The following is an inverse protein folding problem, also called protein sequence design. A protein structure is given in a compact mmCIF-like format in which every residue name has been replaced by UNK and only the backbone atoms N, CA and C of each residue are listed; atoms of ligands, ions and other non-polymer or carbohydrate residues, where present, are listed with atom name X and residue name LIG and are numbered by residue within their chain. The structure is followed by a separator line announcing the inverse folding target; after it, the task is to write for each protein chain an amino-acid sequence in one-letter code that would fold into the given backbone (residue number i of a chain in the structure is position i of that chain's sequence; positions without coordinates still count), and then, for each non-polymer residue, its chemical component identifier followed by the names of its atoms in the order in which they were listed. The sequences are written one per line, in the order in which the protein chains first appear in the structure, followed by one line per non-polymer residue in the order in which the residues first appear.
data_IF_505059364710
#
_entry.id   IF_505059364710
#
_cell.length_a   1.000
_cell.length_b   1.000
_cell.length_c   1.000
_cell.angle_alpha   90.00
_cell.angle_beta   90.00
_cell.angle_gamma   90.00
#
_symmetry.space_group_name_H-M   'P 1'
#
loop_
_entity.id
_entity.type
_entity.pdbx_description
1 polymer ?
#
# COMPACT_ATOMS: atom_id res chain seq x y z
N UNK A 1 0.61 -22.99 -71.94
CA UNK A 1 1.89 -22.44 -70.85
C UNK A 1 1.69 -21.98 -69.68
N UNK A 2 0.98 -22.67 -68.81
CA UNK A 2 1.28 -22.23 -67.23
C UNK A 2 2.84 -22.10 -66.55
N UNK A 3 2.55 -21.27 -65.81
CA UNK A 3 3.73 -21.37 -64.72
C UNK A 3 2.79 -21.41 -63.91
N UNK A 4 3.37 -22.22 -63.14
CA UNK A 4 3.41 -22.52 -61.39
C UNK A 4 4.06 -21.40 -60.66
N UNK A 5 3.40 -20.91 -59.60
CA UNK A 5 3.97 -20.25 -58.49
C UNK A 5 4.37 -21.09 -57.05
N UNK A 6 5.21 -21.32 -56.63
CA UNK A 6 4.97 -21.63 -55.19
C UNK A 6 4.54 -21.16 -54.17
N UNK A 7 3.96 -21.30 -53.20
CA UNK A 7 2.96 -20.67 -51.95
C UNK A 7 4.57 -20.82 -50.95
N UNK A 8 4.73 -19.58 -51.02
CA UNK A 8 5.09 -19.40 -49.31
C UNK A 8 4.75 -19.80 -47.78
N UNK A 9 5.04 -20.60 -47.38
CA UNK A 9 4.05 -20.97 -46.12
C UNK A 9 4.43 -19.73 -45.59
N UNK A 10 3.82 -19.09 -45.01
CA UNK A 10 4.12 -18.35 -43.79
C UNK A 10 3.91 -18.46 -42.08
N UNK A 11 4.95 -19.77 -41.98
CA UNK A 11 4.52 -20.14 -39.91
C UNK A 11 4.64 -18.51 -39.45
N UNK A 12 3.92 -17.93 -39.26
CA UNK A 12 3.31 -17.05 -38.32
C UNK A 12 3.90 -17.76 -36.85
N UNK A 13 5.02 -17.59 -35.90
CA UNK A 13 5.48 -17.91 -34.72
C UNK A 13 4.76 -16.92 -33.84
N UNK A 14 3.69 -17.23 -33.47
CA UNK A 14 3.44 -16.40 -32.42
C UNK A 14 3.50 -16.93 -31.34
N UNK A 15 4.71 -16.17 -30.79
CA UNK A 15 5.21 -15.81 -29.37
C UNK A 15 3.99 -15.41 -28.78
N UNK A 16 3.57 -16.75 -28.02
CA UNK A 16 2.80 -16.23 -26.78
C UNK A 16 3.28 -15.44 -25.74
N UNK A 17 3.01 -14.12 -25.83
CA UNK A 17 3.43 -13.42 -24.33
C UNK A 17 2.77 -14.17 -23.15
N UNK A 18 3.42 -14.72 -22.36
CA UNK A 18 2.48 -14.81 -21.03
C UNK A 18 2.04 -13.76 -20.39
N UNK A 19 0.28 -13.76 -20.15
CA UNK A 19 0.24 -12.96 -19.15
C UNK A 19 0.68 -12.64 -18.25
N UNK A 20 1.03 -11.22 -18.04
CA UNK A 20 1.61 -10.44 -16.94
C UNK A 20 1.34 -10.93 -16.10
N UNK A 21 2.60 -11.95 -15.08
CA UNK A 21 2.22 -12.35 -13.61
C UNK A 21 1.14 -10.97 -12.50
N UNK A 22 0.16 -11.74 -12.65
CA UNK A 22 -0.70 -10.11 -11.64
C UNK A 22 0.80 -9.53 -10.27
N UNK A 23 1.05 -8.51 -10.19
CA UNK A 23 1.91 -7.79 -9.85
C UNK A 23 1.49 -7.95 -7.91
N UNK A 24 2.67 -8.62 -7.47
CA UNK A 24 2.30 -8.17 -6.03
C UNK A 24 1.96 -6.94 -5.41
N UNK A 25 0.69 -6.64 -4.28
CA UNK A 25 0.64 -5.36 -4.58
C UNK A 25 0.88 -5.19 -1.97
N UNK A 26 1.29 -4.08 -1.88
CA UNK A 26 1.09 -3.92 -0.11
C UNK A 26 0.78 -2.59 -0.39
N UNK A 27 -0.18 -2.36 0.71
CA UNK A 27 -1.05 -0.93 0.80
C UNK A 27 -0.32 -0.78 1.84
N UNK A 28 0.60 0.96 2.20
CA UNK A 28 1.53 1.05 3.28
C UNK A 28 0.72 2.30 3.75
N UNK A 29 0.23 2.69 5.04
CA UNK A 29 -0.02 3.58 5.62
C UNK A 29 1.35 4.42 6.78
N UNK A 30 0.87 5.61 6.33
CA UNK A 30 2.17 6.39 7.38
C UNK A 30 2.08 7.98 7.44
N UNK A 31 2.81 8.55 8.20
CA UNK A 31 2.92 10.07 8.54
C UNK A 31 3.23 11.03 7.62
N UNK A 32 2.09 12.36 6.94
CA UNK A 32 2.28 12.55 6.15
C UNK A 32 3.10 14.21 6.80
N UNK A 33 2.93 14.05 8.07
CA UNK A 33 3.95 15.38 8.81
C UNK A 33 5.06 15.96 8.54
N UNK A 34 5.55 17.00 7.89
CA UNK A 34 7.00 17.68 7.88
C UNK A 34 7.85 17.91 9.04
N UNK A 35 7.35 17.17 9.81
CA UNK A 35 7.58 17.16 11.64
C UNK A 35 8.53 15.59 12.16
N UNK A 36 7.68 14.90 10.92
CA UNK A 36 7.97 13.26 11.04
C UNK A 36 9.37 13.33 11.99
N UNK A 37 9.37 12.56 12.70
CA UNK A 37 11.48 12.34 13.50
C UNK A 37 12.18 11.37 12.05
N UNK A 38 13.21 11.89 12.09
CA UNK A 38 14.45 10.96 11.22
C UNK A 38 14.05 9.57 11.15
N UNK A 39 14.39 8.82 12.22
CA UNK A 39 13.98 7.27 12.45
C UNK A 39 12.78 6.48 11.70
N UNK A 40 11.82 7.50 11.84
CA UNK A 40 10.70 6.81 11.28
C UNK A 40 10.59 6.94 9.94
N UNK A 41 11.43 8.17 9.27
CA UNK A 41 11.93 8.73 7.72
C UNK A 41 12.35 7.45 7.44
N UNK A 42 13.44 6.90 8.19
CA UNK A 42 14.53 5.89 7.71
C UNK A 42 13.76 4.50 7.35
N UNK A 43 12.91 4.46 8.72
CA UNK A 43 12.19 3.22 8.21
C UNK A 43 11.06 3.19 6.86
N UNK A 44 10.32 4.17 6.80
CA UNK A 44 9.34 4.49 5.38
C UNK A 44 10.42 4.11 4.66
N UNK A 45 11.82 4.96 4.13
CA UNK A 45 12.68 4.56 2.94
C UNK A 45 13.31 3.55 2.75
N UNK A 46 13.83 2.63 3.89
CA UNK A 46 13.97 1.20 4.01
C UNK A 46 13.00 0.49 3.25
N UNK A 47 11.85 0.82 4.13
CA UNK A 47 10.49 -0.23 3.28
C UNK A 47 10.18 -0.02 1.71
N UNK A 48 10.40 1.14 1.51
CA UNK A 48 10.23 1.65 0.47
C UNK A 48 11.31 0.98 -0.65
N UNK A 49 12.75 0.72 -0.52
CA UNK A 49 13.45 0.18 -1.31
C UNK A 49 13.33 -1.32 -1.15
N UNK A 50 12.76 -2.02 0.16
CA UNK A 50 12.49 -3.74 -0.12
C UNK A 50 11.58 -3.60 -0.37
N UNK A 51 10.16 -3.15 -0.76
CA UNK A 51 9.27 -3.52 -1.43
C UNK A 51 9.65 -3.22 -3.10
N UNK A 52 10.44 -2.10 -3.38
CA UNK A 52 10.58 -2.26 -5.06
C UNK A 52 11.71 -3.38 -5.36
N UNK A 53 12.37 -3.94 -4.43
CA UNK A 53 13.96 -4.93 -4.74
C UNK A 53 12.83 -6.24 -4.78
N UNK A 54 11.57 -6.32 -4.18
CA UNK A 54 11.05 -7.65 -4.14
C UNK A 54 9.76 -7.00 -5.26
N UNK A 55 10.13 -6.26 -6.24
CA UNK A 55 8.76 -6.53 -7.53
C UNK A 55 7.51 -6.21 -6.68
N UNK A 56 7.14 -5.55 -5.87
CA UNK A 56 6.12 -5.06 -4.95
C UNK A 56 5.55 -3.78 -5.25
N UNK A 57 4.74 -3.58 -5.69
CA UNK A 57 3.85 -2.11 -5.74
C UNK A 57 3.58 -1.68 -4.84
N UNK A 58 3.95 -0.50 -4.80
CA UNK A 58 3.86 0.09 -3.43
C UNK A 58 2.61 0.87 -3.55
N UNK A 59 1.35 0.72 -2.66
CA UNK A 59 0.32 1.51 -2.67
C UNK A 59 0.21 2.64 -1.65
N UNK A 60 -0.07 3.92 -1.51
CA UNK A 60 0.20 4.55 -0.39
C UNK A 60 -1.03 6.07 -0.76
N UNK A 61 -1.35 6.96 0.20
CA UNK A 61 -2.43 7.86 0.18
C UNK A 61 -2.10 9.20 -0.67
N UNK A 62 -1.26 9.30 -1.21
CA UNK A 62 -0.36 10.43 -2.47
C UNK A 62 0.32 11.06 -1.60
N UNK A 63 0.60 11.29 -0.20
CA UNK A 63 1.32 12.37 0.52
C UNK A 63 2.62 12.50 0.16
N UNK A 64 3.21 14.03 0.04
CA UNK A 64 4.70 14.04 -0.82
C UNK A 64 5.34 14.30 1.00
N UNK A 65 5.07 14.63 1.81
CA UNK A 65 5.84 14.51 3.38
C UNK A 65 5.94 13.15 4.51
N UNK A 66 6.62 13.86 5.44
CA UNK A 66 6.51 12.80 6.10
C UNK A 66 7.40 11.22 5.53
N UNK A 67 6.56 10.59 6.43
CA UNK A 67 7.32 8.88 6.04
C UNK A 67 6.56 8.76 5.15
N UNK A 68 5.20 8.98 4.38
CA UNK A 68 4.82 8.75 2.86
C UNK A 68 5.02 9.07 1.74
N UNK A 69 6.06 10.53 2.16
CA UNK A 69 7.17 10.85 1.11
C UNK A 69 8.06 9.95 0.65
N UNK A 70 8.87 9.88 2.43
CA UNK A 70 9.74 9.46 2.17
C UNK A 70 10.02 7.80 1.39
N UNK A 71 8.81 7.17 2.10
CA UNK A 71 8.68 5.50 1.15
C UNK A 71 8.53 5.84 0.27
N UNK A 72 7.43 7.07 -0.63
CA UNK A 72 7.05 6.80 -2.15
C UNK A 72 8.73 7.23 -2.81
N UNK A 73 9.42 8.48 -2.55
CA UNK A 73 10.63 8.70 -3.01
C UNK A 73 11.49 7.32 -2.84
N UNK A 74 12.13 6.64 -2.04
CA UNK A 74 12.68 5.80 -1.90
C UNK A 74 12.55 4.71 -3.27
N UNK A 75 10.85 4.23 -2.91
CA UNK A 75 10.45 3.31 -4.16
C UNK A 75 10.49 3.46 -5.36
N UNK A 76 10.44 5.01 -5.91
CA UNK A 76 10.85 5.10 -7.12
C UNK A 76 12.43 5.57 -7.47
N UNK A 77 13.35 6.06 -6.47
CA UNK A 77 14.82 5.93 -6.60
C UNK A 77 15.17 4.23 -6.62
N UNK A 78 14.84 3.40 -5.98
CA UNK A 78 15.13 2.12 -6.48
C UNK A 78 14.54 1.13 -7.85
N UNK A 79 13.56 2.39 -8.16
CA UNK A 79 13.06 1.59 -9.80
C UNK A 79 11.91 0.85 -9.42
N UNK A 80 11.02 1.23 -8.36
CA UNK A 80 9.59 0.32 -8.04
C UNK A 80 8.89 0.95 -8.52
N UNK A 81 7.73 0.50 -8.21
CA UNK A 81 6.15 1.11 -8.84
C UNK A 81 5.06 1.40 -7.55
N UNK A 82 5.16 2.82 -7.84
CA UNK A 82 3.83 3.36 -7.05
C UNK A 82 3.05 3.48 -7.61
N UNK A 83 1.28 3.11 -6.57
CA UNK A 83 -0.13 3.92 -6.63
C UNK A 83 -0.41 4.44 -6.05
N UNK A 84 -0.85 5.79 -6.20
CA UNK A 84 -1.61 6.67 -4.95
C UNK A 84 -2.74 6.43 -4.77
N UNK A 85 -3.59 6.86 -3.80
CA UNK A 85 -4.98 7.04 -3.96
C UNK A 85 -5.10 8.09 -2.98
N UNK A 86 -5.75 9.40 -3.63
CA UNK A 86 -5.69 10.84 -2.89
C UNK A 86 -7.11 11.77 -2.94
N UNK A 87 -7.74 12.15 -2.15
CA UNK A 87 -8.74 12.80 -2.12
C UNK A 87 -8.24 13.96 -2.20
N UNK A 88 -9.42 14.76 -3.19
CA UNK A 88 -9.27 16.09 -3.82
C UNK A 88 -9.29 17.17 -3.39
N UNK A 89 -9.34 16.81 -1.75
CA UNK A 89 -9.19 18.09 -0.56
C UNK A 89 -7.53 18.09 -0.54
N UNK A 90 -6.81 16.81 -0.89
CA UNK A 90 -5.14 17.20 -0.28
C UNK A 90 -4.30 17.31 -1.61
N UNK A 91 -4.82 17.15 -2.57
CA UNK A 91 -4.06 17.10 -4.18
C UNK A 91 -3.12 18.79 -4.25
N UNK A 92 -3.61 19.29 -4.14
CA UNK A 92 -3.05 21.17 -4.49
C UNK A 92 -1.58 20.90 -3.17
N UNK A 93 -2.25 20.62 -2.26
CA UNK A 93 -0.78 20.99 -0.95
C UNK A 93 -0.24 19.84 -0.65
N UNK A 94 -0.49 18.25 -0.90
CA UNK A 94 -0.26 17.16 -0.71
C UNK A 94 0.16 16.29 -1.21
N UNK A 95 0.37 16.18 -2.72
CA UNK A 95 0.00 15.21 -3.42
C UNK A 95 1.86 15.22 -3.81
N UNK A 96 2.08 13.67 -4.09
CA UNK A 96 3.75 13.25 -4.56
C UNK A 96 3.36 13.21 -5.93
N UNK A 97 4.78 13.70 -6.49
CA UNK A 97 4.51 13.50 -8.13
C UNK A 97 5.25 12.54 -8.24
N UNK A 98 5.01 11.75 -9.48
CA UNK A 98 5.75 10.77 -10.33
C UNK A 98 5.49 9.70 -9.97
N UNK A 99 3.79 9.26 -9.32
CA UNK A 99 3.15 8.27 -9.09
C UNK A 99 3.48 7.17 -10.61
N UNK A 100 3.12 5.79 -10.41
CA UNK A 100 2.76 5.03 -11.61
C UNK A 100 1.15 5.04 -11.98
N UNK A 101 0.51 5.10 -10.96
CA UNK A 101 -0.93 5.11 -10.81
C UNK A 101 -1.12 6.20 -9.59
N UNK A 102 -2.51 7.23 -10.61
CA UNK A 102 -2.83 7.91 -9.41
C UNK A 102 -4.07 8.46 -9.58
N UNK A 103 -5.07 7.73 -8.53
CA UNK A 103 -6.76 7.83 -8.49
C UNK A 103 -7.00 8.80 -7.15
N UNK A 104 -7.66 9.93 -7.49
CA UNK A 104 -8.20 11.36 -6.92
C UNK A 104 -10.32 10.78 -6.89
N UNK A 105 -10.03 10.70 -5.18
CA UNK A 105 -11.06 10.49 -5.04
C UNK A 105 -11.92 11.70 -4.42
N UNK A 106 -13.01 11.41 -4.55
CA UNK A 106 -14.26 12.82 -4.45
C UNK A 106 -15.25 12.64 -3.42
N UNK A 107 -15.93 13.66 -2.77
CA UNK A 107 -17.11 13.71 -2.02
C UNK A 107 -17.20 13.67 -0.77
N UNK A 108 -17.80 13.71 0.39
CA UNK A 108 -17.59 14.66 1.76
C UNK A 108 -16.69 14.21 2.63
N UNK A 109 -16.57 12.57 2.17
CA UNK A 109 -15.88 11.88 3.36
C UNK A 109 -14.42 10.95 2.79
N UNK A 110 -13.36 10.77 3.49
CA UNK A 110 -12.69 9.57 3.00
C UNK A 110 -13.02 8.19 2.74
N UNK A 111 -14.44 7.77 3.06
CA UNK A 111 -14.89 6.42 2.93
C UNK A 111 -14.17 5.87 1.71
N UNK A 112 -14.54 6.05 0.59
CA UNK A 112 -14.11 5.66 -0.74
C UNK A 112 -12.82 5.69 -0.71
N UNK A 113 -11.34 6.68 -0.48
CA UNK A 113 -10.42 6.80 -0.62
C UNK A 113 -9.97 5.15 0.51
N UNK A 114 -10.44 5.65 1.89
CA UNK A 114 -9.85 4.12 2.40
C UNK A 114 -10.23 2.45 1.52
N UNK A 115 -11.27 2.79 1.13
CA UNK A 115 -11.80 1.35 0.74
C UNK A 115 -11.44 1.41 -0.52
N UNK A 116 -10.65 2.26 -1.33
CA UNK A 116 -9.42 1.59 -2.63
C UNK A 116 -8.44 1.28 -1.88
N UNK A 117 -7.79 1.74 -1.07
CA UNK A 117 -6.83 1.65 -0.49
C UNK A 117 -6.66 0.43 0.31
N UNK A 118 -7.55 -0.08 0.58
CA UNK A 118 -7.93 -1.64 0.88
C UNK A 118 -7.90 -2.73 0.11
N UNK A 119 -8.76 -1.93 -1.10
CA UNK A 119 -8.92 -3.17 -2.54
C UNK A 119 -7.48 -3.60 -3.10
N UNK A 120 -6.38 -2.37 -3.18
CA UNK A 120 -5.38 -2.58 -4.09
C UNK A 120 -4.42 -3.17 -3.47
N UNK A 121 -4.02 -3.42 -1.60
CA UNK A 121 -3.12 -4.27 -1.30
C UNK A 121 -3.65 -5.74 -1.32
N UNK A 122 -2.81 -6.67 -1.32
CA UNK A 122 -2.63 -7.80 -0.96
C UNK A 122 -2.10 -8.25 0.43
N UNK A 123 -1.53 -6.78 1.30
CA UNK A 123 -1.83 -6.90 2.45
C UNK A 123 -1.32 -5.51 2.70
N UNK A 124 -1.24 -5.02 4.29
CA UNK A 124 -1.46 -3.66 4.83
C UNK A 124 -0.47 -3.71 5.53
N UNK A 125 0.65 -2.38 5.87
CA UNK A 125 2.13 -2.47 6.21
C UNK A 125 1.66 -0.74 7.13
N UNK A 126 1.58 -1.06 8.25
CA UNK A 126 1.88 0.44 9.14
C UNK A 126 2.61 0.42 9.62
N UNK A 127 3.08 1.87 9.05
CA UNK A 127 4.50 2.65 9.68
C UNK A 127 4.38 3.51 10.38
N UNK A 128 5.20 4.28 11.23
CA UNK A 128 4.32 5.18 12.64
C UNK A 128 4.04 6.47 11.70
N UNK A 129 2.62 6.87 12.29
CA UNK A 129 1.60 8.10 11.71
C UNK A 129 0.76 8.83 12.41
N UNK A 130 0.27 9.88 12.33
CA UNK A 130 -0.92 10.39 13.00
C UNK A 130 -2.13 9.58 13.37
N UNK A 131 -2.96 10.43 13.62
CA UNK A 131 -4.56 10.25 13.72
C UNK A 131 -5.01 9.12 12.43
N UNK A 132 -4.98 10.11 10.91
CA UNK A 132 -5.22 9.13 9.91
C UNK A 132 -4.66 8.17 9.69
N UNK A 133 -3.25 7.68 9.95
CA UNK A 133 -3.05 6.33 9.82
C UNK A 133 -3.05 5.59 11.08
N UNK A 134 -3.88 5.93 12.14
CA UNK A 134 -4.36 5.27 13.15
C UNK A 134 -5.72 4.75 12.42
N UNK A 135 -6.44 5.73 11.99
CA UNK A 135 -8.08 5.73 11.64
C UNK A 135 -7.82 4.40 10.66
N UNK A 136 -6.73 4.52 9.82
CA UNK A 136 -6.55 3.57 8.50
C UNK A 136 -6.66 2.34 9.17
N UNK A 137 -5.47 2.26 10.07
CA UNK A 137 -5.07 1.00 10.38
C UNK A 137 -6.27 0.45 11.55
N UNK A 138 -7.10 0.78 12.29
CA UNK A 138 -8.20 0.48 13.00
C UNK A 138 -8.85 0.21 12.51
N UNK A 139 -9.53 0.71 11.08
CA UNK A 139 -10.76 0.64 10.84
C UNK A 139 -10.09 -1.51 9.33
N UNK A 140 -8.95 -1.29 9.04
CA UNK A 140 -8.47 -2.79 8.84
C UNK A 140 -8.51 -3.40 9.91
N UNK A 141 -7.91 -3.12 10.73
CA UNK A 141 -8.17 -4.41 12.18
C UNK A 141 -9.31 -4.50 12.40
N UNK A 142 -10.89 -3.68 12.39
CA UNK A 142 -11.77 -4.03 12.56
C UNK A 142 -12.67 -4.63 11.36
N UNK A 143 -12.13 -4.75 10.18
CA UNK A 143 -12.52 -5.24 8.96
C UNK A 143 -12.26 -6.98 8.78
N UNK A 144 -10.79 -7.12 9.36
CA UNK A 144 -10.30 -8.56 10.08
C UNK A 144 -11.12 -8.99 11.36
N UNK A 145 -11.26 -7.94 12.01
CA UNK A 145 -12.09 -8.50 13.73
C UNK A 145 -13.54 -9.34 13.07
N UNK A 146 -14.55 -8.86 12.10
CA UNK A 146 -15.32 -8.90 11.75
C UNK A 146 -15.48 -10.07 10.89
N UNK A 147 -14.64 -10.46 10.20
CA UNK A 147 -14.98 -10.95 9.13
C UNK A 147 -15.15 -10.82 7.71
N UNK A 148 -14.74 -9.18 7.67
CA UNK A 148 -15.08 -8.49 6.48
C UNK A 148 -13.45 -8.97 5.30
N UNK A 149 -12.93 -9.14 5.75
CA UNK A 149 -11.73 -8.94 5.50
C UNK A 149 -10.44 -9.96 5.66
N UNK A 150 -9.67 -10.15 4.75
CA UNK A 150 -8.83 -11.36 5.47
C UNK A 150 -7.27 -11.19 5.11
N UNK A 151 -7.61 -9.71 5.00
CA UNK A 151 -5.44 -8.88 4.66
C UNK A 151 -4.52 -9.15 5.67
N UNK A 152 -3.80 -9.67 5.41
CA UNK A 152 -2.76 -9.18 6.48
C UNK A 152 -2.32 -8.16 6.83
N UNK A 153 -2.42 -7.76 8.16
CA UNK A 153 -2.02 -6.63 8.83
C UNK A 153 -0.24 -6.53 9.20
N UNK A 154 0.42 -5.58 9.03
CA UNK A 154 1.79 -5.92 10.07
C UNK A 154 1.68 -4.33 10.34
N UNK A 155 2.45 -4.55 11.45
CA UNK A 155 3.15 -3.25 12.33
C UNK A 155 4.57 -3.18 12.36
N UNK A 156 4.87 -2.07 11.56
CA UNK A 156 6.46 -1.48 11.69
C UNK A 156 6.52 -0.65 12.83
N UNK A 157 7.05 -1.65 14.07
CA UNK A 157 6.93 -1.17 15.29
C UNK A 157 8.14 -0.17 15.70
N UNK A 158 8.87 1.03 14.52
CA UNK A 158 9.81 1.52 14.90
C UNK A 158 9.99 2.55 16.51
N UNK A 159 11.10 2.17 17.07
CA UNK A 159 11.27 3.10 18.23
C UNK A 159 9.99 2.45 19.72
N UNK A 160 9.35 1.50 19.16
CA UNK A 160 8.22 1.43 20.12
C UNK A 160 6.84 2.01 19.90
N UNK A 161 6.82 2.35 18.60
CA UNK A 161 5.62 3.42 18.61
C UNK A 161 4.50 3.26 18.47
N UNK A 162 3.73 1.67 17.90
CA UNK A 162 2.83 0.94 18.25
C UNK A 162 3.13 -0.07 19.75
N UNK A 163 3.42 0.39 20.43
CA UNK A 163 3.58 -0.52 21.63
C UNK A 163 2.07 -0.05 22.56
N UNK A 164 1.70 1.16 22.51
CA UNK A 164 0.71 1.89 22.97
C UNK A 164 -0.64 1.34 22.68
N UNK A 165 -0.91 0.89 20.82
CA UNK A 165 -1.98 0.37 20.15
C UNK A 165 -1.68 -1.33 20.64
N UNK A 166 -0.53 -2.11 20.60
CA UNK A 166 -0.23 -3.50 21.22
C UNK A 166 -1.25 -3.31 22.44
N UNK A 167 -0.34 -2.82 23.44
CA UNK A 167 -1.06 -3.01 24.73
C UNK A 167 -2.63 -2.41 25.30
N UNK A 168 -3.07 -1.90 24.28
CA UNK A 168 -4.75 -1.68 24.09
C UNK A 168 -5.09 -2.74 23.50
N UNK A 169 -4.80 -3.71 22.56
CA UNK A 169 -5.17 -4.99 21.73
C UNK A 169 -5.14 -5.82 22.80
N UNK A 170 -4.36 -5.89 23.62
CA UNK A 170 -3.69 -7.15 24.57
C UNK A 170 -4.97 -6.76 25.97
N UNK A 171 -5.27 -5.60 26.46
CA UNK A 171 -6.09 -5.70 27.24
C UNK A 171 -7.42 -5.69 26.68
N UNK A 172 -7.94 -5.36 25.49
CA UNK A 172 -9.18 -5.82 25.00
C UNK A 172 -9.29 -7.06 24.71
N UNK A 173 -8.01 -8.21 24.10
CA UNK A 173 -8.17 -9.41 24.77
C UNK A 173 -8.43 -10.21 25.53
N UNK A 174 -7.85 -9.74 26.57
CA UNK A 174 -8.05 -10.12 28.37
C UNK A 174 -9.14 -9.99 28.79
N UNK A 175 -10.03 -8.44 28.66
CA UNK A 175 -11.18 -8.28 29.34
C UNK A 175 -12.51 -8.74 27.86
N UNK A 176 -11.89 -10.04 27.34
CA UNK A 176 -12.70 -10.94 26.41
C UNK A 176 -13.64 -9.93 25.10
N UNK A 177 -13.20 -8.75 24.58
CA UNK A 177 -13.91 -8.20 24.19
C UNK A 177 -13.29 -8.11 22.48
N UNK A 178 -12.72 -9.17 21.98
CA UNK A 178 -12.04 -8.92 20.71
C UNK A 178 -12.79 -11.13 20.29
N UNK A 179 -13.26 -10.83 19.28
CA UNK A 179 -13.40 -12.25 18.52
C UNK A 179 -12.71 -13.17 18.23
N UNK A 180 -11.48 -13.02 18.15
CA UNK A 180 -10.14 -13.41 17.57
C UNK A 180 -8.90 -13.23 18.63
N UNK A 181 -7.76 -13.64 18.84
CA UNK A 181 -6.69 -13.24 19.25
C UNK A 181 -6.10 -12.03 18.41
N UNK A 182 -5.55 -11.11 19.57
CA UNK A 182 -5.12 -9.69 18.74
C UNK A 182 -3.65 -10.11 17.66
N UNK A 183 -3.16 -11.16 17.96
CA UNK A 183 -2.35 -11.29 17.20
C UNK A 183 -2.69 -12.26 15.52
N UNK A 184 -3.86 -12.80 15.50
CA UNK A 184 -4.72 -12.95 13.94
C UNK A 184 -5.03 -11.98 13.52
N UNK A 185 -4.94 -10.15 14.15
CA UNK A 185 -5.76 -9.31 13.87
C UNK A 185 -4.45 -8.42 12.96
N UNK A 186 -3.31 -8.54 13.63
CA UNK A 186 -2.39 -7.76 13.28
C UNK A 186 -0.93 -8.14 13.18
#
# INVERSE_FOLDING_TARGET
MLRLFPKLGSTLNTARTAAPTPSKTATVFASASGRTPQSFLDAAADLGRALAAAGVVCVHGGGKQGGMGALHRATKAAGGVVHCVIHETFVDEELALGADELIITRGDDLSERKRLLFERGQCLISLPGGVGTIDELFDAIAGVHVGLSTLPICLVNTDGYYDGVIAQLERAQTDQLLRKPWRELC
#
